data_IF_303705830358
#
_entry.id   IF_303705830358
#
_cell.length_a   1.000
_cell.length_b   1.000
_cell.length_c   1.000
_cell.angle_alpha   90.00
_cell.angle_beta   90.00
_cell.angle_gamma   90.00
#
_symmetry.space_group_name_H-M   'P 1'
#
loop_
_entity.id
_entity.type
_entity.pdbx_description
1 polymer ?
#
# COMPACT_ATOMS: atom_id res chain seq x y z
N UNK A 1 35.11 30.05 -5.15
CA UNK A 1 35.91 29.02 -5.77
C UNK A 1 34.91 27.44 -4.85
N UNK A 2 34.42 27.19 -6.12
CA UNK A 2 34.58 25.56 -6.19
C UNK A 2 32.93 24.93 -5.45
N UNK A 3 32.45 24.85 -6.57
CA UNK A 3 30.81 23.89 -6.27
C UNK A 3 31.37 22.47 -6.43
N UNK A 4 30.83 21.33 -5.31
CA UNK A 4 30.41 19.86 -5.50
C UNK A 4 29.79 19.41 -4.53
N UNK A 5 28.43 19.45 -5.62
CA UNK A 5 27.96 18.23 -6.07
C UNK A 5 28.32 16.82 -5.72
N UNK A 6 28.99 16.25 -4.19
CA UNK A 6 29.62 15.02 -3.69
C UNK A 6 28.05 14.15 -4.21
N UNK A 7 27.28 14.03 -5.04
CA UNK A 7 26.74 12.12 -5.35
C UNK A 7 27.76 11.08 -4.70
N UNK A 8 26.83 10.47 -3.89
CA UNK A 8 27.39 8.94 -2.99
C UNK A 8 28.01 8.25 -4.15
N UNK A 9 29.51 7.58 -3.53
CA UNK A 9 30.21 6.85 -5.01
C UNK A 9 29.31 6.02 -4.72
N UNK A 10 29.57 4.97 -5.78
CA UNK A 10 28.72 3.44 -6.43
C UNK A 10 28.26 2.61 -4.67
N UNK A 11 29.50 2.55 -4.60
CA UNK A 11 29.62 1.68 -3.45
C UNK A 11 29.24 1.73 -1.99
N UNK A 12 28.84 3.52 -1.85
CA UNK A 12 28.23 3.88 -0.18
C UNK A 12 27.12 3.66 -0.78
N UNK A 13 26.50 4.21 -2.13
CA UNK A 13 24.87 3.69 -2.72
C UNK A 13 24.56 2.40 -2.79
N UNK A 14 24.98 1.80 -2.82
CA UNK A 14 25.06 0.24 -3.01
C UNK A 14 24.85 -0.19 -0.99
N UNK A 15 25.73 0.19 -0.25
CA UNK A 15 25.42 0.13 1.08
C UNK A 15 24.19 0.54 1.45
N UNK A 16 24.12 2.11 1.27
CA UNK A 16 22.63 2.73 1.39
C UNK A 16 21.56 1.69 1.34
N UNK A 17 21.39 1.23 0.12
CA UNK A 17 20.18 0.73 -0.54
C UNK A 17 19.98 -1.02 -0.18
N UNK A 18 21.00 -1.19 0.80
CA UNK A 18 21.18 -2.46 1.27
C UNK A 18 20.58 -2.28 2.85
N UNK A 19 21.10 -1.34 3.18
CA UNK A 19 20.29 -0.79 4.48
C UNK A 19 18.78 -0.68 4.34
N UNK A 20 18.18 -0.21 3.61
CA UNK A 20 17.18 0.42 3.32
C UNK A 20 16.57 -1.00 2.67
N UNK A 21 16.64 -1.95 1.89
CA UNK A 21 16.13 -3.20 1.62
C UNK A 21 16.06 -4.32 2.38
N UNK A 22 17.02 -4.34 4.13
CA UNK A 22 16.90 -4.88 5.11
C UNK A 22 15.61 -4.60 6.05
N UNK A 23 15.74 -3.03 5.84
CA UNK A 23 14.88 -2.29 7.24
C UNK A 23 13.26 -1.90 6.93
N UNK A 24 13.23 -1.84 5.43
CA UNK A 24 11.87 -1.49 4.99
C UNK A 24 10.26 -2.39 4.93
N UNK A 25 10.97 -3.76 4.41
CA UNK A 25 10.26 -4.76 4.92
C UNK A 25 9.57 -5.23 5.74
N UNK A 26 10.90 -5.28 6.81
CA UNK A 26 10.30 -5.50 8.60
C UNK A 26 9.36 -4.07 9.06
N UNK A 27 9.46 -2.84 8.36
CA UNK A 27 8.54 -1.94 8.71
C UNK A 27 7.08 -2.20 8.36
N UNK A 28 7.23 -2.47 6.69
CA UNK A 28 5.83 -2.76 6.17
C UNK A 28 5.32 -4.52 6.61
N UNK A 29 6.20 -5.02 7.24
CA UNK A 29 5.14 -6.04 7.73
C UNK A 29 4.48 -5.98 9.34
N UNK A 30 5.46 -5.18 9.84
CA UNK A 30 4.75 -4.26 11.05
C UNK A 30 3.40 -3.81 11.10
N UNK A 31 3.62 -2.41 9.79
CA UNK A 31 2.55 -2.20 9.54
C UNK A 31 1.17 -2.66 9.07
N UNK A 32 1.68 -3.83 8.26
CA UNK A 32 0.71 -5.08 8.35
C UNK A 32 -0.10 -5.36 8.98
N UNK A 33 0.76 -6.13 10.21
CA UNK A 33 0.43 -6.97 11.53
C UNK A 33 -0.34 -5.78 12.55
N UNK A 34 -0.07 -4.86 12.78
CA UNK A 34 -1.16 -3.81 13.11
C UNK A 34 -2.09 -3.46 12.15
N UNK A 35 -2.71 -3.51 11.32
CA UNK A 35 -3.58 -3.57 10.18
C UNK A 35 -4.51 -4.37 10.25
N UNK A 36 -3.64 -5.50 10.30
CA UNK A 36 -4.30 -6.74 10.11
C UNK A 36 -4.13 -8.06 11.21
N UNK A 37 -3.63 -7.55 12.30
CA UNK A 37 -3.99 -8.37 13.90
C UNK A 37 -5.71 -8.89 14.31
N UNK A 38 -5.45 -10.02 14.79
CA UNK A 38 -6.48 -10.36 15.02
C UNK A 38 -7.57 -9.10 16.21
N UNK A 39 -6.75 -8.59 16.86
CA UNK A 39 -7.77 -7.53 18.02
C UNK A 39 -8.28 -6.48 17.23
N UNK A 40 -7.24 -5.52 16.13
CA UNK A 40 -7.39 -4.36 15.14
C UNK A 40 -8.81 -4.87 14.05
N UNK A 41 -8.83 -6.35 13.77
CA UNK A 41 -9.60 -7.27 12.38
C UNK A 41 -10.99 -6.97 13.09
N UNK A 42 -10.83 -7.21 14.61
CA UNK A 42 -12.58 -7.12 15.15
C UNK A 42 -13.34 -5.54 15.01
N UNK A 43 -11.84 -4.84 15.76
CA UNK A 43 -12.62 -3.21 15.36
C UNK A 43 -12.85 -2.97 14.15
N UNK A 44 -11.79 -3.10 13.59
CA UNK A 44 -12.34 -2.54 12.48
C UNK A 44 -13.37 -3.78 11.27
N UNK A 45 -14.12 -5.24 11.86
CA UNK A 45 -15.17 -5.45 11.16
C UNK A 45 -16.54 -4.55 11.99
N UNK A 46 -16.33 -4.25 13.62
CA UNK A 46 -17.32 -3.27 13.87
C UNK A 46 -17.50 -2.10 13.47
N UNK A 47 -16.38 -1.15 12.49
CA UNK A 47 -16.38 -0.04 12.32
C UNK A 47 -16.92 -0.15 10.86
N UNK A 48 -16.62 -1.53 10.10
CA UNK A 48 -17.33 -1.64 9.05
C UNK A 48 -19.17 -1.28 9.07
N UNK A 49 -19.15 -2.58 10.13
CA UNK A 49 -20.60 -2.89 10.36
C UNK A 49 -21.75 -1.46 11.17
N UNK A 50 -20.71 -0.57 11.84
CA UNK A 50 -21.47 0.75 12.23
C UNK A 50 -21.56 1.65 10.84
N UNK A 51 -21.28 1.80 9.86
CA UNK A 51 -20.58 2.65 9.05
C UNK A 51 -22.00 1.86 8.02
N UNK A 52 -21.72 0.46 7.82
CA UNK A 52 -22.89 0.29 7.12
C UNK A 52 -24.35 0.70 7.57
N UNK A 53 -24.95 0.13 9.07
CA UNK A 53 -26.03 0.51 9.98
C UNK A 53 -26.25 2.43 10.07
N UNK A 54 -25.26 3.75 9.96
CA UNK A 54 -25.43 4.75 9.51
C UNK A 54 -25.83 4.74 8.62
N UNK A 55 -25.75 4.66 7.42
CA UNK A 55 -26.35 4.77 5.79
C UNK A 55 -27.39 4.25 6.33
N UNK A 56 -27.99 2.86 6.14
CA UNK A 56 -29.33 2.24 6.72
C UNK A 56 -29.86 3.42 7.36
N UNK A 57 -29.84 3.62 8.37
CA UNK A 57 -30.71 4.52 9.63
C UNK A 57 -30.50 6.06 8.81
N UNK A 58 -29.76 6.37 7.83
CA UNK A 58 -29.82 7.41 6.79
C UNK A 58 -31.21 7.65 6.17
N UNK A 59 -31.51 6.93 5.50
CA UNK A 59 -32.52 5.92 5.09
C UNK A 59 -32.28 5.87 3.58
N UNK A 60 -30.45 5.19 3.46
CA UNK A 60 -30.01 4.87 1.96
C UNK A 60 -30.83 3.06 1.81
N UNK A 61 -31.03 2.73 0.87
CA UNK A 61 -31.42 1.16 0.92
C UNK A 61 -30.48 0.08 1.01
N UNK A 62 -30.70 -1.10 1.40
CA UNK A 62 -29.69 -1.90 1.78
C UNK A 62 -28.68 -2.43 0.36
N UNK A 63 -29.50 -2.19 -0.73
CA UNK A 63 -28.28 -2.50 -1.94
C UNK A 63 -27.56 -1.18 -1.65
N UNK A 64 -27.79 -0.36 -1.59
CA UNK A 64 -27.05 1.25 -1.97
C UNK A 64 -26.02 1.45 -0.62
N UNK A 65 -25.94 0.77 0.76
CA UNK A 65 -25.62 0.80 1.80
C UNK A 65 -24.69 -0.01 1.57
N UNK A 66 -25.03 -1.59 0.94
CA UNK A 66 -24.07 -2.43 0.92
C UNK A 66 -22.73 -2.12 -0.16
N UNK A 67 -23.25 -1.85 -1.21
CA UNK A 67 -22.65 -1.32 -1.99
C UNK A 67 -21.10 -0.19 -1.62
N UNK A 68 -21.73 0.57 -0.76
CA UNK A 68 -20.67 1.79 -0.47
C UNK A 68 -19.62 1.11 0.46
N UNK A 69 -20.32 0.36 1.66
CA UNK A 69 -19.48 -0.23 2.30
C UNK A 69 -18.67 -0.84 1.83
N UNK A 70 -18.78 -1.82 1.01
CA UNK A 70 -17.86 -2.67 0.34
C UNK A 70 -17.03 -1.79 -0.52
N UNK A 71 -17.25 -0.85 -0.80
CA UNK A 71 -15.96 0.29 -2.06
C UNK A 71 -15.13 1.03 -0.39
N UNK A 72 -15.89 1.30 0.35
CA UNK A 72 -14.78 1.52 1.35
C UNK A 72 -14.35 0.32 2.16
N UNK A 73 -14.26 -0.90 2.18
CA UNK A 73 -13.56 -1.94 2.58
C UNK A 73 -12.42 -2.00 1.30
N UNK A 74 -12.84 -2.05 -0.07
CA UNK A 74 -12.05 -2.45 -1.34
C UNK A 74 -10.85 -1.13 -1.39
N UNK A 75 -11.28 -0.15 -0.95
CA UNK A 75 -10.56 1.22 -1.13
C UNK A 75 -9.17 1.17 0.11
N UNK A 76 -9.25 0.51 1.61
CA UNK A 76 -9.29 0.39 2.54
C UNK A 76 -7.74 -0.73 2.23
N UNK A 77 -7.84 -2.04 1.80
CA UNK A 77 -6.86 -2.90 1.14
C UNK A 77 -5.95 -2.36 0.52
N UNK A 78 -5.13 -1.49 0.74
CA UNK A 78 -4.11 -0.97 0.22
C UNK A 78 -3.11 -1.90 -0.22
N UNK A 79 -3.52 -3.21 0.37
CA UNK A 79 -2.81 -4.51 -0.54
C UNK A 79 -2.61 -3.88 -2.58
N UNK A 80 -4.31 -3.54 -3.10
CA UNK A 80 -4.08 -3.25 -4.42
C UNK A 80 -3.47 -1.98 -4.79
N UNK A 81 -3.35 -1.20 -4.34
CA UNK A 81 -2.66 0.59 -4.21
C UNK A 81 -0.72 -0.32 -4.08
N UNK A 82 -0.53 -1.00 -3.50
CA UNK A 82 0.69 -1.51 -3.20
C UNK A 82 1.07 -2.67 -4.63
N UNK A 83 -0.05 -3.26 -5.34
CA UNK A 83 -0.11 -4.08 -6.39
C UNK A 83 0.13 -3.61 -7.31
N UNK A 84 -0.41 -2.37 -7.60
CA UNK A 84 -0.56 -1.23 -8.63
C UNK A 84 0.85 -0.84 -9.24
N UNK A 85 1.62 -0.23 -7.66
CA UNK A 85 2.88 0.59 -8.17
C UNK A 85 4.04 -0.61 -8.07
N UNK A 86 3.32 -1.95 -7.79
CA UNK A 86 4.72 -2.91 -7.97
C UNK A 86 4.57 -3.38 -9.43
N UNK A 87 3.23 -3.92 -10.11
CA UNK A 87 2.93 -4.07 -11.34
C UNK A 87 3.80 -2.83 -12.36
N UNK A 88 3.02 -1.51 -12.05
CA UNK A 88 3.44 -0.52 -13.06
C UNK A 88 5.69 -0.25 -13.09
N UNK A 89 6.65 -0.95 -11.81
CA UNK A 89 7.32 -1.03 -12.33
C UNK A 89 7.99 -1.89 -12.57
N UNK A 90 7.42 -3.03 -12.99
CA UNK A 90 7.77 -4.53 -13.32
C UNK A 90 7.42 -4.56 -15.13
N UNK A 91 6.34 -3.57 -15.38
CA UNK A 91 5.75 -3.56 -16.89
C UNK A 91 6.95 -2.77 -17.58
N UNK A 92 7.33 -1.61 -16.52
CA UNK A 92 8.27 -0.65 -17.19
C UNK A 92 9.72 -1.12 -17.86
N UNK A 93 10.29 -2.11 -16.70
CA UNK A 93 11.30 -3.23 -16.58
C UNK A 93 10.87 -4.25 -17.55
N UNK A 94 10.29 -4.52 -17.95
CA UNK A 94 9.96 -5.92 -18.87
C UNK A 94 10.18 -5.06 -20.61
N UNK A 95 9.30 -4.26 -20.60
CA UNK A 95 9.19 -3.03 -22.13
C UNK A 95 10.39 -2.60 -22.40
N UNK A 96 11.14 -2.05 -21.77
CA UNK A 96 12.99 -1.94 -21.81
C UNK A 96 13.70 -2.91 -21.83
N UNK A 97 13.56 -4.22 -21.37
CA UNK A 97 14.74 -5.46 -21.98
C UNK A 97 13.72 -6.03 -22.91
N UNK A 98 13.02 -5.75 -23.77
CA UNK A 98 12.31 -6.46 -25.28
C UNK A 98 12.12 -5.95 -25.94
N UNK A 99 13.38 -4.70 -26.19
CA UNK A 99 13.42 -3.59 -27.21
C UNK A 99 14.77 -3.83 -28.11
N UNK A 100 15.40 -4.52 -28.19
CA UNK A 100 17.18 -4.55 -28.66
C UNK A 100 16.76 -6.03 -29.63
N UNK A 101 15.80 -6.18 -30.70
CA UNK A 101 16.68 -6.53 -31.96
C UNK A 101 15.89 -6.19 -33.07
#
# INVERSE_FOLDING_TARGET
MGNSNDMPNPDELREMFKVLSETVPGLLESLAKVMYGEKESAEYGKAVANFYKALTDAGMTTEQAFQLTREYMGNMSLGNIFRGVSQSGVERRAKERSGED
#
